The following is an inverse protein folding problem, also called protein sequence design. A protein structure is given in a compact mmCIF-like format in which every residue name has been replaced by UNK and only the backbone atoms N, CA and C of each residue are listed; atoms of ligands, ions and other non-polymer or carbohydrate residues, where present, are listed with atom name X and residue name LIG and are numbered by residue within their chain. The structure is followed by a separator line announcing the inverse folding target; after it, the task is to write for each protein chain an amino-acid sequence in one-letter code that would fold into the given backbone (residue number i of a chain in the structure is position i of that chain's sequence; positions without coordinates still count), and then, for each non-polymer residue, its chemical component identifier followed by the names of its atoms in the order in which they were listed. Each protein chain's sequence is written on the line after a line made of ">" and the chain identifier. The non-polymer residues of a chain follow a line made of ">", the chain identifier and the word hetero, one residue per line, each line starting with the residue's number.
data_IF_590928181235
#
_entry.id   IF_590928181235
#
_cell.length_a   1.000
_cell.length_b   1.000
_cell.length_c   1.000
_cell.angle_alpha   90.00
_cell.angle_beta   90.00
_cell.angle_gamma   90.00
#
_symmetry.space_group_name_H-M   'P 1'
#
loop_
_entity.id
_entity.type
_entity.pdbx_description
1 polymer ?
#
# COMPACT_ATOMS: atom_id res chain seq x y z
N UNK A 1 -17.91 -3.92 3.51
CA UNK A 1 -17.11 -4.29 4.52
C UNK A 1 -15.71 -3.44 4.64
N UNK A 2 -15.83 -2.51 5.53
CA UNK A 2 -14.54 -1.79 6.50
C UNK A 2 -15.16 -2.14 7.66
N UNK A 3 -14.15 -3.45 8.34
CA UNK A 3 -13.80 -3.34 9.31
C UNK A 3 -13.09 -2.44 10.69
N UNK A 4 -13.74 -1.92 11.40
CA UNK A 4 -13.09 -1.00 12.23
C UNK A 4 -12.11 -1.15 13.24
N UNK A 5 -11.09 -1.36 11.74
CA UNK A 5 -9.61 -1.01 12.41
C UNK A 5 -9.03 0.05 12.62
N UNK A 6 -8.23 0.77 13.73
CA UNK A 6 -7.48 1.43 13.20
C UNK A 6 -6.96 1.76 12.20
N UNK A 7 -7.06 3.28 11.78
CA UNK A 7 -6.34 3.93 10.39
C UNK A 7 -5.15 3.94 10.61
N UNK A 8 -4.42 3.16 9.62
CA UNK A 8 -2.96 3.11 9.32
C UNK A 8 -2.17 4.35 9.79
N UNK A 9 -2.40 5.55 9.66
CA UNK A 9 -1.75 6.81 9.98
C UNK A 9 -1.36 6.65 11.30
N UNK A 10 -2.43 5.91 12.30
CA UNK A 10 -2.73 6.05 13.88
C UNK A 10 -1.49 4.90 14.37
N UNK A 11 -1.35 3.70 13.47
CA UNK A 11 -0.70 2.88 13.96
C UNK A 11 0.90 2.91 13.32
N UNK A 12 0.96 3.89 12.24
CA UNK A 12 2.24 4.43 12.18
C UNK A 12 2.50 4.87 12.77
N UNK A 13 2.49 6.14 13.12
CA UNK A 13 2.47 7.19 14.30
C UNK A 13 2.87 6.24 15.66
N UNK A 14 2.05 5.68 15.92
CA UNK A 14 2.13 4.78 16.97
C UNK A 14 3.27 3.93 17.01
N UNK A 15 4.45 3.51 16.30
CA UNK A 15 5.19 2.67 15.62
C UNK A 15 6.30 3.40 14.88
N UNK A 16 6.58 4.62 15.12
CA UNK A 16 7.62 5.79 14.53
C UNK A 16 9.01 5.62 15.50
N UNK A 17 8.82 5.05 16.48
CA UNK A 17 10.13 5.44 17.60
C UNK A 17 10.67 3.61 17.08
N UNK A 18 10.42 3.13 16.37
CA UNK A 18 10.44 1.78 16.30
C UNK A 18 11.91 1.50 15.31
N UNK A 19 13.62 1.36 15.78
CA UNK A 19 14.04 1.43 15.14
C UNK A 19 14.57 -0.09 14.26
N UNK A 20 14.70 0.36 12.44
CA UNK A 20 14.81 -1.02 11.89
C UNK A 20 13.05 -1.27 11.65
N UNK A 21 12.30 -0.80 11.51
CA UNK A 21 10.97 -0.98 10.88
C UNK A 21 10.73 -0.76 9.55
N UNK A 22 10.24 -2.15 10.03
CA UNK A 22 9.24 -2.14 8.08
C UNK A 22 8.07 -2.96 8.12
N UNK A 23 7.57 -2.35 6.77
CA UNK A 23 6.17 -2.53 6.77
C UNK A 23 5.57 -3.49 5.69
N UNK A 24 5.16 -4.43 6.05
CA UNK A 24 4.17 -5.58 5.00
C UNK A 24 3.21 -4.90 4.10
N UNK A 25 2.65 -4.60 3.05
CA UNK A 25 1.67 -4.73 2.45
C UNK A 25 1.08 -5.95 1.96
N UNK A 26 0.23 -6.46 2.32
CA UNK A 26 -0.34 -8.19 2.08
C UNK A 26 -1.84 -7.51 1.61
N UNK A 27 -1.42 -7.78 0.07
CA UNK A 27 -2.64 -7.39 -0.89
C UNK A 27 -2.12 -7.07 -2.19
N UNK A 28 -2.70 -6.35 -3.23
CA UNK A 28 -2.53 -5.91 -4.33
C UNK A 28 -1.78 -4.48 -4.19
N UNK A 29 -1.89 -3.78 -5.46
CA UNK A 29 -1.39 -2.55 -5.36
C UNK A 29 -1.95 -1.89 -5.08
N UNK A 30 -3.35 -1.48 -4.66
CA UNK A 30 -3.85 -0.17 -3.82
C UNK A 30 -4.22 -0.34 -2.41
N UNK A 31 -3.39 -1.92 -1.70
CA UNK A 31 -3.17 -1.50 -0.27
C UNK A 31 -1.78 -1.33 0.00
N UNK A 32 -0.74 -1.31 -0.64
CA UNK A 32 0.53 -0.88 -1.13
C UNK A 32 0.00 1.04 -1.34
N UNK A 33 -0.46 1.50 -1.67
CA UNK A 33 -0.83 2.67 -2.35
C UNK A 33 -1.39 3.13 -1.10
N UNK A 34 -2.37 2.61 -0.29
CA UNK A 34 -3.33 3.05 0.54
C UNK A 34 -2.13 3.13 1.89
N UNK A 35 -1.24 2.27 2.47
CA UNK A 35 -0.11 2.87 3.25
C UNK A 35 0.79 3.78 2.62
N UNK A 36 1.35 3.80 1.49
CA UNK A 36 2.51 4.64 1.60
C UNK A 36 1.47 6.38 1.38
N UNK A 37 0.21 6.38 1.17
CA UNK A 37 -0.49 7.67 1.12
C UNK A 37 -0.88 7.90 2.55
N UNK A 38 -1.23 7.42 3.44
CA UNK A 38 -0.90 7.31 5.11
C UNK A 38 0.37 7.39 5.35
N UNK A 39 1.22 6.87 4.97
CA UNK A 39 2.92 7.16 5.33
C UNK A 39 3.41 9.23 4.90
N UNK A 40 2.74 9.32 4.09
CA UNK A 40 2.72 10.87 3.58
C UNK A 40 2.18 12.01 4.82
N UNK A 41 0.78 11.08 5.62
CA UNK A 41 0.77 12.16 6.53
C UNK A 41 1.21 12.25 7.76
N UNK A 42 1.98 10.96 7.77
CA UNK A 42 2.63 10.61 9.10
C UNK A 42 4.49 10.47 9.07
N UNK A 43 5.07 11.83 8.81
CA UNK A 43 6.44 11.93 8.27
C UNK A 43 7.27 11.77 9.07
N UNK A 44 6.78 11.70 10.71
CA UNK A 44 8.37 10.63 11.12
C UNK A 44 8.01 9.57 11.21
N UNK A 45 7.07 8.59 10.26
CA UNK A 45 7.35 7.39 10.04
C UNK A 45 7.78 7.28 8.67
N UNK A 46 8.64 7.18 7.91
CA UNK A 46 9.44 6.87 6.56
C UNK A 46 10.18 5.87 6.45
N UNK A 47 9.39 4.84 6.43
CA UNK A 47 10.40 3.25 6.43
C UNK A 47 9.65 2.54 5.11
N UNK A 48 10.52 1.24 4.80
CA UNK A 48 10.22 0.47 3.86
C UNK A 48 9.29 -0.69 3.65
N UNK A 49 8.59 -0.35 2.82
CA UNK A 49 7.18 -1.06 2.43
C UNK A 49 7.91 -2.19 1.25
N UNK A 50 7.43 -3.62 2.21
CA UNK A 50 7.53 -4.82 1.18
C UNK A 50 5.98 -4.93 0.71
N UNK A 51 6.10 -5.24 -0.52
CA UNK A 51 4.76 -6.09 -1.29
C UNK A 51 4.37 -7.20 -0.86
N UNK A 52 3.33 -7.64 -0.40
CA UNK A 52 2.91 -9.66 -0.15
C UNK A 52 2.35 -9.82 -1.39
N UNK A 53 2.38 -10.28 -2.74
CA UNK A 53 1.03 -10.00 -3.54
C UNK A 53 0.07 -11.30 -3.53
N UNK A 54 -0.94 -10.87 -2.73
CA UNK A 54 -2.07 -11.45 -2.69
C UNK A 54 -3.38 -10.86 -3.29
N UNK A 55 -3.18 -10.05 -4.18
CA UNK A 55 -3.70 -9.39 -4.96
C UNK A 55 -4.44 -9.72 -6.35
N UNK A 56 -5.62 -9.20 -7.07
CA UNK A 56 -5.54 -9.71 -8.89
C UNK A 56 -4.36 -8.78 -9.33
N UNK A 57 -3.86 -7.61 -9.04
CA UNK A 57 -2.87 -6.32 -9.58
C UNK A 57 -2.26 -6.42 -8.36
N UNK A 58 -0.64 -6.87 -8.85
CA UNK A 58 0.38 -7.07 -7.99
C UNK A 58 1.58 -6.25 -8.89
N UNK A 59 1.62 -5.23 -9.59
CA UNK A 59 1.87 -4.89 -10.54
C UNK A 59 3.69 -4.46 -9.91
N UNK A 60 3.43 -3.51 -8.79
CA UNK A 60 4.81 -2.99 -7.61
C UNK A 60 5.13 -4.40 -7.37
N UNK A 61 4.62 -5.73 -7.23
CA UNK A 61 5.21 -6.50 -6.83
C UNK A 61 6.47 -7.25 -7.75
N UNK A 62 5.52 -7.54 -9.28
CA UNK A 62 6.76 -7.58 -10.49
C UNK A 62 7.49 -6.43 -10.59
N UNK A 63 7.45 -4.87 -10.11
CA UNK A 63 8.57 -4.24 -10.96
C UNK A 63 9.75 -4.35 -9.46
N UNK A 64 8.95 -4.74 -8.91
CA UNK A 64 9.96 -5.06 -7.51
C UNK A 64 11.43 -6.02 -6.87
N UNK A 65 10.31 -6.77 -8.04
CA UNK A 65 11.10 -7.98 -7.96
C UNK A 65 11.42 -8.94 -6.85
N UNK A 66 9.69 -8.60 -6.54
CA UNK A 66 8.88 -9.75 -5.29
C UNK A 66 8.28 -10.64 -6.07
N UNK A 67 7.96 -10.42 -7.37
CA UNK A 67 7.77 -12.07 -7.95
C UNK A 67 5.89 -12.08 -8.19
N UNK A 68 4.95 -13.13 -9.32
CA UNK A 68 3.94 -12.52 -9.38
C UNK A 68 3.02 -12.68 -8.69
N UNK A 69 3.09 -13.15 -7.69
CA UNK A 69 2.31 -14.11 -6.77
C UNK A 69 3.23 -14.91 -5.45
N UNK A 70 2.16 -14.87 -4.36
CA UNK A 70 2.55 -15.75 -2.85
C UNK A 70 1.93 -16.73 -3.07
N UNK A 71 2.70 -17.83 -2.73
CA UNK A 71 1.73 -19.39 -2.55
C UNK A 71 1.66 -19.55 -1.31
N UNK A 72 0.86 -20.53 -0.76
CA UNK A 72 0.61 -20.91 0.26
C UNK A 72 2.24 -21.61 0.72
N UNK A 73 2.56 -22.35 -0.17
CA UNK A 73 3.59 -23.36 -0.24
C UNK A 73 5.25 -22.15 -0.01
N UNK A 74 5.03 -21.27 -0.18
CA UNK A 74 6.28 -20.37 0.32
C UNK A 74 6.35 -20.15 1.85
N UNK A 75 5.05 -19.77 2.51
CA UNK A 75 4.90 -19.92 3.87
C UNK A 75 5.27 -18.28 4.14
N UNK A 76 4.61 -18.11 5.29
CA UNK A 76 4.53 -16.20 5.48
C UNK A 76 6.01 -16.69 5.89
N UNK A 77 6.33 -16.87 7.01
CA UNK A 77 7.80 -16.80 7.03
C UNK A 77 8.61 -16.63 6.29
N UNK A 78 8.97 -17.58 5.47
CA UNK A 78 9.74 -17.64 4.84
C UNK A 78 9.76 -15.77 3.91
N UNK A 79 8.62 -15.55 3.66
CA UNK A 79 8.16 -14.13 3.32
C UNK A 79 8.76 -13.24 4.17
N UNK A 80 8.22 -13.10 5.37
CA UNK A 80 9.15 -12.54 6.37
C UNK A 80 10.40 -11.99 6.69
N UNK A 81 10.90 -13.33 6.03
CA UNK A 81 12.44 -13.31 6.53
C UNK A 81 13.25 -12.71 4.88
N UNK A 82 12.49 -13.42 4.09
CA UNK A 82 12.82 -12.39 2.43
C UNK A 82 12.59 -10.73 2.79
N UNK A 83 11.30 -10.09 3.32
CA UNK A 83 11.35 -9.25 3.23
C UNK A 83 12.27 -8.36 4.67
N UNK A 84 12.72 -9.09 5.27
CA UNK A 84 13.71 -8.69 6.63
C UNK A 84 14.78 -8.36 6.19
N UNK A 85 15.80 -9.30 4.79
CA UNK A 85 17.12 -9.15 4.32
C UNK A 85 16.48 -8.29 3.05
N UNK A 86 15.82 -7.79 2.81
CA UNK A 86 15.42 -7.31 1.39
C UNK A 86 16.14 -6.00 1.51
N UNK A 87 16.99 -5.56 0.42
CA UNK A 87 17.14 -3.87 0.39
C UNK A 87 16.09 -2.90 -0.16
N UNK A 88 15.86 -2.10 1.02
CA UNK A 88 15.27 -1.27 0.00
C UNK A 88 15.78 0.00 -1.16
N UNK A 89 15.10 -0.20 -1.64
CA UNK A 89 14.99 0.61 -3.20
C UNK A 89 14.43 1.75 -3.30
N UNK A 90 14.61 3.45 -3.62
CA UNK A 90 13.63 4.38 -3.89
C UNK A 90 12.56 3.98 -4.77
N UNK A 91 11.28 4.75 -4.33
CA UNK A 91 9.90 4.52 -5.38
C UNK A 91 9.85 5.94 -5.36
N UNK A 92 9.90 6.47 -6.50
CA UNK A 92 8.95 7.56 -7.01
C UNK A 92 7.38 7.66 -6.65
N UNK A 93 6.98 8.98 -6.27
CA UNK A 93 5.42 9.40 -6.06
C UNK A 93 5.00 10.38 -6.81
N UNK A 94 4.03 10.40 -7.84
CA UNK A 94 3.62 10.89 -8.71
C UNK A 94 2.48 12.04 -8.05
N UNK A 95 2.43 13.02 -8.09
CA UNK A 95 0.91 13.95 -7.68
C UNK A 95 0.26 14.19 -8.68
N UNK A 96 -0.63 13.48 -9.46
CA UNK A 96 -1.56 13.90 -10.61
C UNK A 96 -2.55 14.81 -10.37
N UNK A 97 -2.45 16.30 -11.01
CA UNK A 97 -3.90 17.30 -10.85
C UNK A 97 -4.50 16.70 -12.48
N UNK A 98 -5.87 16.28 -12.06
CA UNK A 98 -6.53 16.19 -13.48
C UNK A 98 -7.75 17.25 -13.85
N UNK A 99 -7.60 17.88 -14.58
CA UNK A 99 -8.46 19.28 -14.91
C UNK A 99 -9.18 19.35 -15.92
N UNK A 100 -10.23 19.26 -16.27
CA UNK A 100 -10.90 19.96 -17.54
C UNK A 100 -10.82 21.09 -17.62
N UNK A 101 -11.40 21.19 -19.25
CA UNK A 101 -11.48 22.50 -20.00
C UNK A 101 -12.60 23.08 -18.95
N UNK A 102 -12.39 24.33 -18.83
CA UNK A 102 -13.67 25.25 -18.21
C UNK A 102 -13.50 25.20 -16.96
N UNK A 103 -12.85 24.49 -16.15
CA UNK A 103 -12.60 24.22 -14.96
C UNK A 103 -13.78 23.63 -13.77
N UNK A 104 -14.74 22.60 -14.91
CA UNK A 104 -15.29 21.93 -14.14
C UNK A 104 -15.13 20.70 -13.80
N UNK A 105 -14.72 20.34 -12.36
CA UNK A 105 -14.67 19.23 -12.05
C UNK A 105 -15.25 18.30 -12.56
N UNK A 106 -14.80 16.71 -13.08
CA UNK A 106 -15.73 16.02 -13.25
C UNK A 106 -16.48 15.73 -11.98
N UNK A 107 -17.94 15.23 -12.05
CA UNK A 107 -18.80 14.53 -10.81
C UNK A 107 -17.67 13.70 -10.38
N UNK A 108 -17.12 14.00 -9.17
CA UNK A 108 -16.55 13.31 -8.37
C UNK A 108 -17.04 11.71 -8.24
N UNK A 109 -16.42 10.51 -8.75
CA UNK A 109 -17.12 8.50 -8.75
C UNK A 109 -16.99 8.65 -7.59
N UNK A 110 -17.95 8.90 -6.66
CA UNK A 110 -18.56 8.41 -5.26
C UNK A 110 -19.52 6.86 -6.52
N UNK A 111 -18.65 5.97 -6.35
CA UNK A 111 -19.18 4.45 -6.31
C UNK A 111 -19.97 4.56 -5.12
N UNK A 112 -21.36 4.65 -4.57
CA UNK A 112 -21.99 4.77 -4.35
C UNK A 112 -22.90 3.34 -4.93
N UNK A 113 -22.48 2.39 -4.31
CA UNK A 113 -23.13 1.11 -4.77
C UNK A 113 -24.65 1.30 -4.18
N UNK A 114 -25.77 1.53 -4.96
CA UNK A 114 -27.17 1.26 -4.71
C UNK A 114 -27.12 1.16 -5.93
N UNK A 115 -28.08 -0.26 -6.07
CA UNK A 115 -27.94 -1.31 -7.07
C UNK A 115 -29.21 -2.74 -6.68
N UNK A 116 -30.40 -2.09 -5.90
CA UNK A 116 -31.01 -2.85 -5.49
C UNK A 116 -32.01 -3.63 -6.55
N UNK A 117 -31.53 -5.19 -6.24
CA UNK A 117 -32.70 -5.82 -7.06
C UNK A 117 -32.84 -6.81 -6.05
#
# INVERSE_FOLDING_TARGET
>A
VKSGGAKPEAILQKFAHVKNLRVVACGGDGTCCWILSAMDKVPACRVPVGTMPLGTGNDLSRALGWGPGFTRAMGKESWLQLVGRAQPTPLDRWSCMVSLPGGRMPPTFTATGEGSA
#
